data_IF_236993409927
#
_entry.id   IF_236993409927
#
_cell.length_a   1.000
_cell.length_b   1.000
_cell.length_c   1.000
_cell.angle_alpha   90.00
_cell.angle_beta   90.00
_cell.angle_gamma   90.00
#
_symmetry.space_group_name_H-M   'P 1'
#
loop_
_entity.id
_entity.type
_entity.pdbx_description
1 polymer ?
#
# COMPACT_ATOMS: atom_id res chain seq x y z
N UNK A 1 -19.06 -12.67 -4.83
CA UNK A 1 -19.80 -11.95 -5.79
C UNK A 1 -18.48 -10.69 -6.23
N UNK A 2 -17.62 -10.02 -5.45
CA UNK A 2 -16.91 -9.21 -5.55
C UNK A 2 -15.54 -9.92 -6.66
N UNK A 3 -14.75 -11.04 -6.22
CA UNK A 3 -13.79 -11.53 -7.56
C UNK A 3 -14.82 -11.80 -8.98
N UNK A 4 -15.56 -12.51 -9.10
CA UNK A 4 -16.27 -12.65 -9.94
C UNK A 4 -16.52 -11.03 -10.85
N UNK A 5 -17.04 -10.31 -10.16
CA UNK A 5 -17.12 -8.68 -11.10
C UNK A 5 -15.41 -8.66 -11.30
N UNK A 6 -14.34 -8.17 -10.13
CA UNK A 6 -12.97 -8.29 -10.48
C UNK A 6 -12.72 -9.03 -11.14
N UNK A 7 -12.53 -10.79 -11.79
CA UNK A 7 -11.97 -11.25 -12.97
C UNK A 7 -12.84 -10.71 -14.44
N UNK A 8 -14.02 -10.15 -14.11
CA UNK A 8 -14.62 -10.46 -15.57
C UNK A 8 -14.76 -9.00 -16.29
N UNK A 9 -14.95 -7.81 -15.38
CA UNK A 9 -14.36 -6.38 -15.55
C UNK A 9 -13.41 -5.91 -15.67
N UNK A 10 -12.38 -6.22 -15.23
CA UNK A 10 -10.83 -5.75 -15.38
C UNK A 10 -9.91 -6.88 -16.07
N UNK A 11 -9.10 -6.00 -16.13
CA UNK A 11 -7.73 -6.53 -17.10
C UNK A 11 -6.94 -7.37 -16.04
N UNK A 12 -6.15 -7.89 -15.98
CA UNK A 12 -4.72 -8.02 -14.98
C UNK A 12 -4.35 -7.19 -14.64
N UNK A 13 -3.62 -6.16 -15.53
CA UNK A 13 -3.13 -5.32 -15.18
C UNK A 13 -3.85 -4.57 -14.30
N UNK A 14 -5.00 -4.02 -14.52
CA UNK A 14 -5.90 -3.22 -13.61
C UNK A 14 -6.02 -4.08 -12.07
N UNK A 15 -5.96 -5.56 -12.12
CA UNK A 15 -6.42 -5.93 -10.55
C UNK A 15 -5.06 -6.25 -10.15
N UNK A 16 -3.90 -6.21 -10.63
CA UNK A 16 -2.54 -6.09 -10.12
C UNK A 16 -2.58 -5.30 -9.84
N UNK A 17 -2.67 -3.77 -9.89
CA UNK A 17 -3.00 -2.43 -9.19
C UNK A 17 -3.68 -2.60 -8.23
N UNK A 18 -4.57 -2.82 -8.27
CA UNK A 18 -5.92 -2.36 -7.01
C UNK A 18 -5.17 -3.46 -6.00
N UNK A 19 -4.71 -4.97 -6.17
CA UNK A 19 -3.99 -5.74 -5.52
C UNK A 19 -2.78 -4.47 -4.29
N UNK A 20 -1.67 -3.91 -5.13
CA UNK A 20 -1.17 -3.36 -4.30
C UNK A 20 -1.30 -1.93 -3.90
N UNK A 21 -2.59 -1.48 -4.71
CA UNK A 21 -3.41 -0.32 -3.33
C UNK A 21 -3.54 -0.95 -2.64
N UNK A 22 -4.47 -1.90 -2.38
CA UNK A 22 -4.85 -2.65 -1.11
C UNK A 22 -3.93 -3.10 -0.15
N UNK A 23 -3.01 -3.37 -0.70
CA UNK A 23 -1.62 -3.75 0.06
C UNK A 23 -1.60 -2.91 1.25
N UNK A 24 -0.76 -2.00 0.47
CA UNK A 24 -0.27 -0.24 0.86
C UNK A 24 -1.47 0.23 2.13
N UNK A 25 -2.65 0.38 1.47
CA UNK A 25 -4.25 0.92 2.48
C UNK A 25 -3.89 -0.20 3.56
N UNK A 26 -4.48 -1.15 3.61
CA UNK A 26 -4.11 -2.03 4.49
C UNK A 26 -2.81 -1.70 6.04
N UNK A 27 -1.48 -2.17 5.30
CA UNK A 27 -0.30 -1.88 5.85
C UNK A 27 -0.78 0.02 6.84
N UNK A 28 -1.37 0.93 6.43
CA UNK A 28 -1.06 2.45 6.69
C UNK A 28 -2.32 2.07 7.65
N UNK A 29 -3.49 1.03 7.80
CA UNK A 29 -4.23 1.30 8.59
C UNK A 29 -4.51 0.12 10.18
N UNK A 30 -3.10 -0.72 9.66
CA UNK A 30 -2.33 -1.31 11.22
C UNK A 30 -1.72 -0.54 12.32
N UNK A 31 -2.46 -0.65 13.25
CA UNK A 31 -2.21 -0.55 14.79
C UNK A 31 -0.40 -1.04 15.09
N UNK A 32 0.16 -0.57 15.46
CA UNK A 32 1.74 -0.91 15.77
C UNK A 32 1.50 -1.16 17.24
N UNK A 33 1.40 -2.64 17.64
CA UNK A 33 1.62 -2.96 18.82
C UNK A 33 3.10 -2.80 19.85
N UNK A 34 3.95 -2.44 19.19
CA UNK A 34 5.34 -2.05 19.33
C UNK A 34 5.94 -1.28 18.36
N UNK A 35 5.70 0.21 18.13
CA UNK A 35 6.17 1.21 17.38
C UNK A 35 7.88 1.14 18.03
N UNK A 36 8.24 1.02 18.41
CA UNK A 36 9.97 1.21 18.69
C UNK A 36 10.65 0.00 18.63
N UNK A 37 9.76 -1.45 18.39
CA UNK A 37 10.60 -2.40 17.64
C UNK A 37 10.95 -2.20 16.26
N UNK A 38 12.71 -2.68 16.09
CA UNK A 38 13.39 -3.03 14.61
C UNK A 38 11.90 -3.70 13.82
N UNK A 39 11.45 -4.24 14.59
CA UNK A 39 10.10 -5.00 12.98
C UNK A 39 9.34 -4.10 12.33
N UNK A 40 8.68 -3.22 13.26
CA UNK A 40 8.11 -2.10 13.02
C UNK A 40 8.79 -0.99 12.24
N UNK A 41 10.15 -1.05 12.63
CA UNK A 41 10.77 0.10 11.54
C UNK A 41 11.29 -0.12 9.93
N UNK A 42 11.51 -1.74 10.02
CA UNK A 42 11.56 -2.58 8.53
C UNK A 42 10.90 -2.50 8.11
N UNK A 43 9.26 -2.62 8.80
CA UNK A 43 7.90 -2.56 7.80
C UNK A 43 7.46 -1.17 7.44
N UNK A 44 8.06 -0.16 8.05
CA UNK A 44 7.46 1.52 7.73
C UNK A 44 8.40 1.51 6.78
N UNK A 45 9.89 1.05 6.65
CA UNK A 45 10.18 1.33 5.54
C UNK A 45 10.42 0.93 3.99
N UNK A 46 9.56 -0.19 4.32
CA UNK A 46 9.29 -1.61 3.01
C UNK A 46 7.88 -0.82 2.41
N UNK A 47 6.96 -0.36 3.26
CA UNK A 47 6.33 0.09 2.59
C UNK A 47 5.91 1.80 2.19
N UNK A 48 7.02 2.44 2.76
CA UNK A 48 7.47 3.55 2.38
C UNK A 48 7.75 3.38 0.84
N UNK A 49 8.78 3.21 0.78
CA UNK A 49 9.63 2.21 -0.44
C UNK A 49 8.54 2.06 -1.69
N UNK A 50 7.52 1.09 -1.01
CA UNK A 50 6.55 -0.14 -1.98
C UNK A 50 5.66 1.61 -2.66
N UNK A 51 5.31 2.21 -1.71
CA UNK A 51 4.38 3.15 -1.88
C UNK A 51 5.07 4.27 -3.14
N UNK A 52 6.27 5.03 -2.76
CA UNK A 52 6.98 5.38 -3.91
C UNK A 52 7.11 4.98 -4.83
N UNK A 53 7.71 3.89 -5.15
CA UNK A 53 7.12 2.90 -6.48
C UNK A 53 5.93 3.01 -7.00
N UNK A 54 5.29 2.52 -6.42
CA UNK A 54 3.46 2.56 -7.10
C UNK A 54 3.24 4.12 -7.48
N UNK A 55 3.24 5.35 -6.43
CA UNK A 55 3.09 6.34 -6.85
C UNK A 55 4.54 7.07 -8.54
N UNK A 56 5.75 6.43 -8.53
CA UNK A 56 6.02 7.10 -9.37
C UNK A 56 5.69 6.28 -10.68
N UNK A 57 5.12 5.02 -10.85
CA UNK A 57 4.81 4.11 -11.66
C UNK A 57 2.90 4.85 -12.80
N UNK A 58 2.57 5.08 -11.51
CA UNK A 58 0.98 5.97 -10.91
C UNK A 58 1.08 7.37 -10.55
N UNK A 59 1.39 8.36 -11.06
CA UNK A 59 1.73 9.56 -10.68
C UNK A 59 0.28 10.49 -10.30
N UNK A 60 -0.87 9.85 -11.29
CA UNK A 60 -2.27 10.39 -10.44
C UNK A 60 -3.11 9.58 -9.08
N UNK A 61 -2.37 8.57 -8.75
CA UNK A 61 -2.39 8.10 -7.32
C UNK A 61 -2.14 8.79 -6.58
N UNK A 62 -2.70 9.83 -5.48
CA UNK A 62 -2.30 9.93 -4.67
C UNK A 62 -2.41 9.35 -3.27
N UNK A 63 -0.87 8.80 -2.23
CA UNK A 63 -0.78 8.45 -1.51
C UNK A 63 0.11 8.58 0.37
N UNK A 64 -0.12 10.83 -0.39
CA UNK A 64 0.52 11.52 0.92
C UNK A 64 0.28 10.99 2.00
N UNK A 65 -1.17 11.02 2.62
CA UNK A 65 -1.60 9.98 3.33
C UNK A 65 -0.79 8.93 4.03
N UNK A 66 -0.45 7.73 3.35
CA UNK A 66 0.10 6.67 3.76
C UNK A 66 1.38 6.33 3.76
N UNK A 67 2.21 7.69 3.39
CA UNK A 67 3.46 7.98 3.12
C UNK A 67 3.66 8.99 4.22
N UNK A 68 2.95 9.25 5.00
CA UNK A 68 3.02 10.16 6.33
C UNK A 68 3.07 9.22 7.51
N UNK A 69 2.08 8.17 7.33
CA UNK A 69 1.98 7.34 8.26
C UNK A 69 3.62 6.54 8.47
N UNK A 70 4.11 5.57 7.34
CA UNK A 70 5.43 5.01 7.24
C UNK A 70 6.61 5.86 7.59
N UNK A 71 5.97 7.48 6.99
CA UNK A 71 7.56 8.41 7.08
C UNK A 71 7.88 9.04 8.73
N UNK A 72 6.82 8.35 9.69
CA UNK A 72 6.71 8.67 10.97
C UNK A 72 8.25 7.71 11.78
N UNK A 73 9.03 8.43 11.69
CA UNK A 73 10.20 7.82 12.35
C UNK A 73 10.53 8.09 13.99
#
# INVERSE_FOLDING_TARGET
MWEKFRDTCFDKACIGLLDRIAEIVQAASHKAFNPSSNAHQKFLHQYEEKTRVLMADYPYIDFSRELNIFAQT
#
